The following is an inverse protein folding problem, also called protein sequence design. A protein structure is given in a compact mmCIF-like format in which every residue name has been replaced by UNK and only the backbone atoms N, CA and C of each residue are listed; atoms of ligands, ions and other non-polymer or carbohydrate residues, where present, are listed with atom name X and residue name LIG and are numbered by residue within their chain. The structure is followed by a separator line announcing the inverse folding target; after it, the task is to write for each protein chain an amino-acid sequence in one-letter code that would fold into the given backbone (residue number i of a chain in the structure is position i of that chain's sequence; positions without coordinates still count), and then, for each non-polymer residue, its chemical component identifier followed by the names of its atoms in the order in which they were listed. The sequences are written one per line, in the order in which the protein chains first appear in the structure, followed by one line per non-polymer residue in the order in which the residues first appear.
data_IF_134535840713
#
_entry.id   IF_134535840713
#
_cell.length_a   1.000
_cell.length_b   1.000
_cell.length_c   1.000
_cell.angle_alpha   90.00
_cell.angle_beta   90.00
_cell.angle_gamma   90.00
#
_symmetry.space_group_name_H-M   'P 1'
#
loop_
_entity.id
_entity.type
_entity.pdbx_description
1 polymer ?
#
# COMPACT_ATOMS: atom_id res chain seq x y z
N UNK A 1 8.04 -6.06 -7.16
CA UNK A 1 7.21 -6.43 -5.88
C UNK A 1 6.26 -7.31 -6.01
N UNK A 2 4.87 -6.97 -6.75
CA UNK A 2 3.41 -7.02 -5.91
C UNK A 2 3.36 -8.77 -6.46
N UNK A 3 3.77 -9.31 -7.79
CA UNK A 3 4.06 -10.94 -8.31
C UNK A 3 4.52 -11.95 -6.76
N UNK A 4 5.60 -11.26 -6.42
CA UNK A 4 6.18 -12.41 -5.29
C UNK A 4 5.52 -12.39 -3.91
N UNK A 5 4.50 -11.14 -3.31
CA UNK A 5 4.10 -11.27 -2.22
C UNK A 5 2.59 -12.20 -2.78
N UNK A 6 2.01 -11.79 -4.16
CA UNK A 6 0.97 -13.11 -3.90
C UNK A 6 1.60 -14.40 -4.35
N UNK A 7 2.65 -14.47 -4.86
CA UNK A 7 2.87 -16.10 -4.66
C UNK A 7 3.45 -16.55 -3.62
N UNK A 8 4.09 -16.03 -2.41
CA UNK A 8 4.10 -16.31 -0.93
C UNK A 8 2.61 -16.69 -0.64
N UNK A 9 1.73 -15.55 -0.51
CA UNK A 9 0.49 -15.84 -0.36
C UNK A 9 -0.36 -17.04 -0.56
N UNK A 10 -0.08 -17.20 -2.17
CA UNK A 10 -1.39 -18.28 -2.45
C UNK A 10 -0.35 -19.83 -1.72
N UNK A 11 0.73 -19.90 -1.18
CA UNK A 11 1.08 -20.82 -1.02
C UNK A 11 0.52 -21.23 0.40
N UNK A 12 -0.43 -21.83 0.72
CA UNK A 12 -1.08 -22.54 2.18
C UNK A 12 0.08 -22.94 3.23
N UNK A 13 1.43 -23.42 2.82
CA UNK A 13 1.89 -23.77 3.84
C UNK A 13 3.19 -23.21 4.35
N UNK A 14 3.21 -22.01 3.14
CA UNK A 14 4.43 -20.64 3.79
C UNK A 14 3.23 -20.21 4.93
N UNK A 15 3.53 -19.82 5.90
CA UNK A 15 3.42 -18.90 7.01
C UNK A 15 3.98 -17.40 7.27
N UNK A 16 4.67 -16.96 6.04
CA UNK A 16 5.46 -16.29 6.03
C UNK A 16 4.52 -14.49 6.12
N UNK A 17 4.83 -13.67 7.15
CA UNK A 17 4.10 -12.67 7.43
C UNK A 17 4.55 -11.24 6.90
N UNK A 18 3.69 -11.12 5.23
CA UNK A 18 4.66 -10.00 4.16
C UNK A 18 3.57 -8.62 5.12
N UNK A 19 4.62 -7.37 5.61
CA UNK A 19 3.95 -5.97 5.32
C UNK A 19 4.56 -5.58 4.55
N UNK A 20 3.67 -4.61 3.82
CA UNK A 20 4.16 -3.78 2.32
C UNK A 20 4.17 -2.72 2.77
N UNK A 21 4.97 -1.57 2.58
CA UNK A 21 5.13 -0.30 3.32
C UNK A 21 5.16 0.51 1.82
N UNK A 22 3.96 1.22 1.55
CA UNK A 22 3.52 1.74 0.21
C UNK A 22 4.04 3.44 0.70
N UNK A 23 5.19 3.79 0.06
CA UNK A 23 5.38 5.38 -0.24
C UNK A 23 4.95 5.92 -0.85
N UNK A 24 4.39 6.79 -0.99
CA UNK A 24 4.38 7.09 -2.42
C UNK A 24 3.45 9.03 -2.35
N UNK A 25 4.19 10.01 -3.77
CA UNK A 25 3.41 11.41 -3.10
C UNK A 25 2.07 11.85 -3.50
N UNK A 26 1.86 11.62 -4.45
CA UNK A 26 0.06 11.66 -4.70
C UNK A 26 -0.73 10.40 -4.35
N UNK A 27 -1.57 10.28 -3.73
CA UNK A 27 -2.66 9.09 -3.45
C UNK A 27 -3.47 8.68 -4.33
N UNK A 28 -3.42 9.16 -5.83
CA UNK A 28 -3.93 8.87 -7.03
C UNK A 28 -3.36 8.08 -7.69
N UNK A 29 -1.78 8.29 -7.25
CA UNK A 29 -0.95 7.43 -8.62
C UNK A 29 -0.68 6.07 -7.59
N UNK A 30 -1.38 5.75 -6.55
CA UNK A 30 -1.33 4.60 -6.02
C UNK A 30 -2.35 3.73 -6.67
N UNK A 31 -1.79 3.21 -8.56
CA UNK A 31 -1.60 1.87 -9.03
C UNK A 31 -1.84 0.77 -8.54
N UNK A 32 -2.83 0.01 -7.76
CA UNK A 32 -3.21 -1.89 -7.04
C UNK A 32 -3.57 -1.25 -6.09
N UNK A 33 -3.84 0.19 -5.06
CA UNK A 33 -4.97 -0.07 -3.95
C UNK A 33 -5.68 -0.88 -3.78
N UNK A 34 -6.71 -1.02 -4.77
CA UNK A 34 -7.96 -2.29 -4.71
C UNK A 34 -7.51 -3.47 -4.51
N UNK A 35 -6.50 -3.89 -5.57
CA UNK A 35 -5.65 -5.27 -5.52
C UNK A 35 -5.22 -5.32 -4.11
N UNK A 36 -4.26 -4.56 -3.50
CA UNK A 36 -3.59 -4.77 -1.92
C UNK A 36 -4.57 -5.16 -1.42
N UNK A 37 -5.68 -3.89 -1.43
CA UNK A 37 -7.20 -4.24 -0.36
C UNK A 37 -8.20 -5.73 -0.52
N UNK A 38 -7.70 -5.89 -1.50
CA UNK A 38 -8.61 -7.49 -1.99
C UNK A 38 -7.80 -8.26 -1.36
N UNK A 39 -6.19 -8.12 -1.58
CA UNK A 39 -5.47 -9.47 -0.74
C UNK A 39 -5.70 -9.07 0.75
N UNK A 40 -5.13 -7.90 0.89
CA UNK A 40 -5.66 -7.46 2.77
C UNK A 40 -6.83 -8.40 3.06
N UNK A 41 -8.04 -8.00 2.67
CA UNK A 41 -9.02 -8.57 2.58
C UNK A 41 -9.27 -10.43 2.62
N UNK A 42 -8.55 -10.77 1.86
CA UNK A 42 -8.21 -12.44 1.29
C UNK A 42 -7.46 -12.98 2.40
N UNK A 43 -6.28 -12.64 2.96
CA UNK A 43 -5.11 -13.01 3.90
C UNK A 43 -5.07 -11.87 5.15
N UNK A 44 -6.05 -11.31 6.15
CA UNK A 44 -6.05 -10.39 6.83
C UNK A 44 -5.00 -10.71 8.12
N UNK A 45 -4.67 -12.26 8.49
CA UNK A 45 -3.76 -12.50 9.49
C UNK A 45 -2.47 -12.27 8.69
N UNK A 46 -2.16 -12.60 7.27
CA UNK A 46 -0.85 -12.85 6.94
C UNK A 46 -0.56 -11.60 5.93
N UNK A 47 -1.24 -10.75 5.61
CA UNK A 47 -0.84 -9.40 4.58
C UNK A 47 -1.51 -8.41 5.46
N UNK A 48 -0.11 -7.45 5.55
CA UNK A 48 -0.47 -5.72 6.23
C UNK A 48 -0.02 -5.12 4.92
N UNK A 49 -0.94 -3.72 4.62
CA UNK A 49 -0.17 -2.82 3.70
C UNK A 49 -0.20 -1.72 4.91
N UNK A 50 0.68 -0.67 4.47
CA UNK A 50 0.93 0.47 5.15
C UNK A 50 0.87 1.49 3.97
N UNK A 51 0.17 2.75 4.17
CA UNK A 51 0.50 3.63 2.94
C UNK A 51 1.02 4.90 4.05
N UNK A 52 1.89 5.51 3.23
CA UNK A 52 2.87 6.30 3.65
C UNK A 52 2.56 7.89 2.63
N UNK A 53 1.88 8.51 2.63
CA UNK A 53 2.00 9.31 2.25
C UNK A 53 2.52 10.71 2.00
N UNK A 54 3.84 11.09 1.34
CA UNK A 54 4.24 12.09 1.60
C UNK A 54 3.63 12.99 0.42
N UNK A 55 2.80 13.50 1.65
CA UNK A 55 2.09 15.41 0.48
C UNK A 55 3.15 16.29 1.54
N UNK A 56 3.80 16.81 0.61
CA UNK A 56 4.65 18.05 0.81
C UNK A 56 3.76 19.09 0.94
N UNK A 57 3.15 19.60 2.04
CA UNK A 57 2.38 20.66 2.07
C UNK A 57 2.69 22.34 2.08
N UNK A 58 2.99 22.33 0.58
CA UNK A 58 3.18 23.61 -0.19
C UNK A 58 1.70 24.58 0.36
N UNK A 59 1.33 24.79 1.67
CA UNK A 59 0.79 25.56 2.28
C UNK A 59 2.04 27.03 2.41
N UNK A 60 2.14 27.80 1.02
CA UNK A 60 3.18 28.54 0.98
C UNK A 60 2.35 29.25 -0.16
N UNK A 61 1.57 30.82 0.03
CA UNK A 61 0.79 31.59 -0.67
C UNK A 61 -0.28 31.67 -1.36
N UNK A 62 -1.09 31.14 -0.89
CA UNK A 62 -2.24 32.01 -1.99
C UNK A 62 -1.73 33.38 -1.71
N UNK A 63 -1.85 33.93 -2.09
CA UNK A 63 -2.04 35.71 -2.59
C UNK A 63 -3.72 35.95 -2.12
N UNK A 64 -3.93 36.50 -1.59
CA UNK A 64 -5.13 37.77 -1.39
C UNK A 64 -5.26 38.30 0.01
N UNK A 65 -5.56 39.56 -0.59
CA UNK A 65 -5.78 40.48 0.16
C UNK A 65 -4.76 41.35 1.33
#
# INVERSE_FOLDING_TARGET
MFHFARAMLENPKDMTNVHLIYANVPYEDILLKEELDSLVAKYPGRFKVYYVLNQVCCLSHVAIS
#
